data_IF_273109553197
#
_entry.id   IF_273109553197
#
_cell.length_a   1.000
_cell.length_b   1.000
_cell.length_c   1.000
_cell.angle_alpha   90.00
_cell.angle_beta   90.00
_cell.angle_gamma   90.00
#
_symmetry.space_group_name_H-M   'P 1'
#
loop_
_entity.id
_entity.type
_entity.pdbx_description
1 polymer ?
#
# COMPACT_ATOMS: atom_id res chain seq x y z
N UNK A 1 17.17 3.93 -25.44
CA UNK A 1 16.27 5.17 -26.12
C UNK A 1 14.86 5.28 -25.28
N UNK A 2 14.10 4.58 -25.73
CA UNK A 2 12.54 4.62 -25.41
C UNK A 2 12.51 4.56 -23.62
N UNK A 3 13.45 4.59 -22.61
CA UNK A 3 13.19 4.64 -21.29
C UNK A 3 13.88 6.21 -21.41
N UNK A 4 14.71 7.16 -22.04
CA UNK A 4 14.97 8.59 -21.56
C UNK A 4 13.42 9.41 -21.81
N UNK A 5 13.33 8.99 -23.15
CA UNK A 5 12.19 9.40 -23.52
C UNK A 5 11.11 9.98 -22.49
N UNK A 6 11.15 8.79 -22.30
CA UNK A 6 9.46 8.49 -20.91
C UNK A 6 9.80 9.52 -19.89
N UNK A 7 11.06 9.60 -19.68
CA UNK A 7 11.62 10.05 -18.23
C UNK A 7 11.64 11.73 -17.96
N UNK A 8 12.23 12.45 -19.56
CA UNK A 8 12.04 13.70 -19.89
C UNK A 8 10.52 13.61 -19.50
N UNK A 9 9.37 12.71 -20.49
CA UNK A 9 8.22 13.50 -20.74
C UNK A 9 7.48 13.54 -19.02
N UNK A 10 7.90 12.36 -18.38
CA UNK A 10 7.60 12.31 -16.42
C UNK A 10 7.60 13.85 -16.06
N UNK A 11 9.13 14.11 -15.91
CA UNK A 11 9.49 15.37 -15.52
C UNK A 11 9.00 16.74 -16.05
N UNK A 12 8.72 17.02 -17.19
CA UNK A 12 7.82 17.86 -18.18
C UNK A 12 5.96 17.88 -17.12
N UNK A 13 5.50 16.55 -17.03
CA UNK A 13 3.85 16.58 -16.91
C UNK A 13 4.40 16.63 -15.28
N UNK A 14 5.29 16.62 -14.32
CA UNK A 14 5.32 16.86 -12.99
C UNK A 14 5.49 18.69 -13.09
N UNK A 15 6.01 19.05 -13.95
CA UNK A 15 6.05 20.91 -13.89
C UNK A 15 4.98 21.72 -13.83
N UNK A 16 3.68 21.11 -14.56
CA UNK A 16 2.27 21.19 -14.70
C UNK A 16 1.75 20.88 -13.59
N UNK A 17 1.36 22.28 -13.22
CA UNK A 17 0.30 22.11 -11.35
C UNK A 17 -0.81 21.71 -12.02
N UNK A 18 -1.33 21.31 -10.95
CA UNK A 18 -2.43 20.44 -10.85
C UNK A 18 -3.62 21.21 -10.78
N UNK A 19 -4.75 20.75 -11.61
CA UNK A 19 -5.87 21.39 -11.86
C UNK A 19 -6.74 21.38 -10.41
N UNK A 20 -7.50 22.34 -10.39
CA UNK A 20 -8.48 22.47 -9.05
C UNK A 20 -9.65 21.37 -9.21
N UNK A 21 -9.65 20.48 -9.98
CA UNK A 21 -10.61 19.85 -9.88
C UNK A 21 -10.09 18.08 -9.64
N UNK A 22 -9.00 18.25 -10.35
CA UNK A 22 -7.87 16.93 -9.88
C UNK A 22 -7.47 16.74 -8.59
N UNK A 23 -7.17 18.19 -8.44
CA UNK A 23 -7.14 18.22 -6.80
C UNK A 23 -8.10 18.18 -5.62
N UNK A 24 -9.04 18.16 -5.99
CA UNK A 24 -10.06 18.21 -5.48
C UNK A 24 -10.56 16.83 -5.18
N UNK A 25 -10.72 15.89 -6.32
CA UNK A 25 -10.84 14.79 -6.48
C UNK A 25 -9.84 13.43 -5.91
N UNK A 26 -8.87 13.98 -5.91
CA UNK A 26 -7.50 13.24 -5.26
C UNK A 26 -7.72 13.33 -3.94
N UNK A 27 -8.07 14.71 -3.34
CA UNK A 27 -8.15 15.17 -1.95
C UNK A 27 -9.53 13.69 -1.38
N UNK A 28 -10.71 13.60 -2.25
CA UNK A 28 -11.95 12.91 -1.64
C UNK A 28 -11.57 11.98 -1.37
N UNK A 29 -10.47 11.29 -2.58
CA UNK A 29 -10.54 9.59 -2.38
C UNK A 29 -9.29 9.26 -1.56
N UNK A 30 -8.54 10.35 -0.89
CA UNK A 30 -7.98 10.01 0.03
C UNK A 30 -7.99 10.00 1.29
N UNK A 31 -8.87 10.88 1.41
CA UNK A 31 -9.68 11.61 2.46
C UNK A 31 -10.72 10.30 2.85
N UNK A 32 -11.43 9.57 2.07
CA UNK A 32 -12.61 8.64 2.52
C UNK A 32 -11.61 7.74 2.40
N UNK A 33 -10.61 6.93 2.35
CA UNK A 33 -10.00 5.79 2.31
C UNK A 33 -9.31 5.84 3.71
N UNK A 34 -8.88 6.99 3.98
CA UNK A 34 -7.66 7.18 5.41
C UNK A 34 -9.20 7.06 6.74
N UNK A 35 -10.35 7.81 6.00
CA UNK A 35 -11.19 7.50 7.59
C UNK A 35 -11.93 6.36 7.34
N UNK A 36 -11.78 5.48 6.25
CA UNK A 36 -12.68 4.39 6.13
C UNK A 36 -11.55 2.93 7.04
N UNK A 37 -10.21 3.26 6.79
CA UNK A 37 -9.29 2.33 7.18
C UNK A 37 -9.08 2.98 8.93
N UNK A 38 -9.35 4.37 9.39
CA UNK A 38 -9.00 4.96 10.73
C UNK A 38 -10.51 3.70 11.53
N UNK A 39 -11.81 3.96 10.73
CA UNK A 39 -12.86 3.82 11.64
C UNK A 39 -12.78 2.04 11.60
N UNK A 40 -12.31 1.59 10.73
CA UNK A 40 -12.43 -0.11 10.40
C UNK A 40 -11.14 -0.68 11.56
N UNK A 41 -9.84 0.05 11.45
CA UNK A 41 -9.04 -0.03 12.76
C UNK A 41 -9.94 0.42 13.95
N UNK A 42 -10.57 1.40 14.36
CA UNK A 42 -11.27 1.17 15.27
C UNK A 42 -12.06 0.72 16.20
N UNK A 43 -12.95 0.12 15.13
CA UNK A 43 -14.38 -0.55 15.28
C UNK A 43 -13.82 -1.74 15.75
N UNK A 44 -12.78 -2.59 15.39
CA UNK A 44 -12.12 -3.74 15.40
C UNK A 44 -11.43 -3.49 17.03
N UNK A 45 -10.77 -2.55 17.31
CA UNK A 45 -10.00 -2.35 18.29
C UNK A 45 -9.44 -3.74 19.55
N UNK A 46 -8.50 -4.06 19.35
CA UNK A 46 -8.03 -5.10 20.70
C UNK A 46 -7.13 -4.46 21.32
N UNK A 47 -6.59 -3.37 21.56
CA UNK A 47 -5.26 -2.99 22.22
C UNK A 47 -4.16 -3.16 21.01
N UNK A 48 -3.26 -3.00 21.70
CA UNK A 48 -1.60 -3.41 20.36
C UNK A 48 -1.82 -4.22 19.72
N UNK A 49 -2.48 -5.74 20.34
CA UNK A 49 -2.51 -7.16 19.18
C UNK A 49 -3.72 -6.82 18.59
N UNK A 50 -4.05 -5.46 18.12
CA UNK A 50 -4.64 -5.01 16.70
C UNK A 50 -3.89 -4.68 15.52
N UNK A 51 -2.31 -4.46 16.13
CA UNK A 51 -1.24 -4.16 14.64
C UNK A 51 -0.28 -5.09 15.05
N UNK A 52 -0.52 -6.44 15.51
CA UNK A 52 0.07 -7.62 15.44
C UNK A 52 -0.64 -8.26 13.69
N UNK A 53 -1.68 -7.72 13.33
CA UNK A 53 -2.41 -8.72 12.07
C UNK A 53 -1.67 -7.49 10.93
N UNK A 54 -1.18 -8.60 9.83
CA UNK A 54 -0.87 -7.61 8.62
C UNK A 54 -2.06 -6.34 8.14
N UNK A 55 -3.23 -6.73 7.61
CA UNK A 55 -4.19 -6.40 7.56
C UNK A 55 -4.52 -5.03 8.41
N UNK A 56 -4.41 -4.97 9.84
CA UNK A 56 -4.40 -3.76 10.67
C UNK A 56 -3.13 -2.63 10.31
N UNK A 57 -1.69 -3.69 10.45
CA UNK A 57 -0.82 -2.59 9.93
C UNK A 57 -0.60 -1.85 8.78
N UNK A 58 -1.11 -3.09 7.75
CA UNK A 58 -1.08 -2.17 6.35
C UNK A 58 -2.34 -1.05 6.00
N UNK A 59 -3.09 -1.19 6.74
CA UNK A 59 -3.96 -0.55 6.49
C UNK A 59 -3.93 1.19 7.36
N UNK A 60 -2.88 1.01 8.48
CA UNK A 60 -2.37 1.88 9.42
C UNK A 60 -1.23 2.67 8.32
N UNK A 61 -0.57 1.68 7.69
CA UNK A 61 0.81 2.12 6.75
C UNK A 61 0.45 2.71 5.48
N UNK A 62 -1.02 2.67 4.84
CA UNK A 62 -1.26 3.33 4.09
C UNK A 62 -1.97 4.57 4.46
N UNK A 63 -2.64 4.98 5.57
CA UNK A 63 -3.23 5.78 6.09
C UNK A 63 -2.61 6.59 5.97
N UNK A 64 -0.67 6.37 6.32
CA UNK A 64 0.34 7.11 6.47
C UNK A 64 0.86 7.80 5.08
N UNK A 65 1.14 7.17 3.95
CA UNK A 65 1.45 7.39 2.60
C UNK A 65 0.22 8.16 2.00
N UNK A 66 -1.36 7.33 1.92
CA UNK A 66 -2.10 8.72 1.68
C UNK A 66 -2.30 10.07 2.45
N UNK A 67 -2.09 10.32 3.41
CA UNK A 67 -1.81 11.58 4.69
C UNK A 67 -0.48 12.59 4.29
N UNK A 68 0.59 11.73 3.65
CA UNK A 68 1.57 12.48 2.93
C UNK A 68 1.51 12.75 1.76
N UNK A 69 0.22 11.98 0.74
CA UNK A 69 0.49 12.38 -0.41
C UNK A 69 -0.64 13.77 -0.40
N UNK A 70 -1.42 13.60 0.16
CA UNK A 70 -2.36 15.12 0.27
C UNK A 70 -1.33 15.92 0.68
N UNK A 71 -0.60 16.30 1.69
CA UNK A 71 0.34 17.04 2.64
C UNK A 71 1.40 17.54 0.99
N UNK A 72 2.36 16.55 0.07
CA UNK A 72 2.55 16.80 -1.04
C UNK A 72 1.98 17.48 -1.81
N UNK A 73 0.91 16.93 -2.13
CA UNK A 73 -0.34 17.45 -3.66
C UNK A 73 -0.92 18.95 -2.68
N UNK A 74 -1.22 19.25 -1.65
CA UNK A 74 -1.78 20.32 -1.01
C UNK A 74 -0.42 22.00 -1.03
N UNK A 75 0.40 21.10 -0.90
CA UNK A 75 1.67 22.16 -0.71
C UNK A 75 2.28 22.36 -2.28
N UNK A 76 2.20 21.40 -3.38
CA UNK A 76 2.10 21.87 -4.82
C UNK A 76 1.25 22.41 -5.26
N UNK A 77 0.01 22.72 -5.45
CA UNK A 77 -1.29 22.87 -5.14
C UNK A 77 -1.14 24.77 -4.90
N UNK A 78 -0.81 25.03 -3.61
CA UNK A 78 -0.65 26.16 -3.00
C UNK A 78 0.58 27.08 -3.78
N UNK A 79 1.69 25.99 -3.98
CA UNK A 79 2.47 27.21 -4.62
C UNK A 79 2.32 27.69 -6.12
N UNK A 80 1.88 26.50 -6.79
CA UNK A 80 1.57 26.93 -8.21
C UNK A 80 0.75 27.96 -8.25
N UNK A 81 -0.05 28.03 -7.02
CA UNK A 81 -1.43 29.24 -7.10
C UNK A 81 -1.05 30.76 -6.42
N UNK A 82 0.49 30.52 -5.99
CA UNK A 82 0.65 31.68 -5.29
C UNK A 82 2.19 32.15 -6.37
N UNK A 83 2.88 31.32 -7.27
CA UNK A 83 3.46 31.90 -8.31
C UNK A 83 2.28 32.82 -9.55
N UNK A 84 1.21 31.88 -9.49
CA UNK A 84 0.70 32.64 -10.53
C UNK A 84 0.11 34.22 -10.04
N UNK A 85 -0.15 34.01 -8.85
CA UNK A 85 -0.29 35.47 -8.16
C UNK A 85 0.77 36.46 -8.37
N UNK A 86 2.55 36.20 -8.06
CA UNK A 86 3.51 36.89 -7.82
C UNK A 86 3.92 37.09 -9.23
N UNK A 87 3.61 36.25 -10.41
CA UNK A 87 4.10 36.76 -11.31
C UNK A 87 3.83 37.77 -12.12
N UNK A 88 3.47 38.76 -11.37
CA UNK A 88 3.73 40.12 -11.91
C UNK A 88 4.48 40.91 -11.38
N UNK A 89 5.34 40.06 -10.26
CA UNK A 89 6.19 41.30 -9.69
C UNK A 89 7.91 40.62 -9.13
N UNK A 90 8.08 39.32 -10.03
CA UNK A 90 9.37 39.42 -9.68
C UNK A 90 10.68 38.46 -10.72
N UNK A 91 11.19 39.15 -11.50
CA UNK A 91 11.91 38.14 -12.46
C UNK A 91 13.50 38.34 -11.58
N UNK A 92 13.76 38.24 -10.21
CA UNK A 92 15.20 37.97 -9.84
C UNK A 92 14.85 37.28 -8.64
N UNK A 93 15.30 35.75 -9.14
CA UNK A 93 15.71 34.79 -8.17
C UNK A 93 15.88 33.22 -8.88
N UNK A 94 16.57 32.74 -10.09
CA UNK A 94 16.55 31.89 -10.22
C UNK A 94 17.52 30.59 -9.93
N UNK A 95 18.43 30.96 -9.17
CA UNK A 95 19.15 29.74 -8.63
C UNK A 95 19.05 29.23 -7.33
N UNK A 96 18.53 29.99 -6.72
CA UNK A 96 18.04 29.01 -5.57
C UNK A 96 16.62 28.48 -5.25
N UNK A 97 15.72 28.93 -6.35
CA UNK A 97 14.52 27.76 -6.51
C UNK A 97 14.65 26.90 -7.22
N UNK A 98 15.54 26.68 -8.39
CA UNK A 98 16.00 25.30 -8.91
C UNK A 98 16.56 24.38 -7.91
N UNK A 99 17.80 24.68 -7.39
CA UNK A 99 18.01 23.52 -5.95
C UNK A 99 17.06 23.54 -5.19
N UNK A 100 16.10 24.25 -5.06
CA UNK A 100 14.85 23.78 -3.98
C UNK A 100 13.72 22.97 -4.67
N UNK A 101 13.74 23.12 -6.24
CA UNK A 101 12.78 22.14 -6.89
C UNK A 101 13.83 20.86 -6.76
N UNK A 102 14.67 20.72 -7.48
CA UNK A 102 15.33 19.61 -7.52
C UNK A 102 15.21 18.59 -5.88
N UNK A 103 14.93 19.00 -4.97
CA UNK A 103 14.98 18.58 -4.06
C UNK A 103 13.74 17.99 -3.44
N UNK A 104 12.74 18.63 -3.84
CA UNK A 104 11.44 18.30 -3.63
C UNK A 104 11.01 17.20 -4.41
N UNK A 105 11.75 17.09 -5.88
CA UNK A 105 11.63 16.70 -6.62
C UNK A 105 11.81 14.62 -6.15
N UNK A 106 13.11 14.86 -5.97
CA UNK A 106 14.13 13.48 -4.96
C UNK A 106 13.39 13.15 -4.15
N UNK A 107 13.18 14.22 -2.75
CA UNK A 107 12.12 13.20 -2.11
C UNK A 107 10.51 12.70 -2.11
N UNK A 108 9.78 13.99 -3.06
CA UNK A 108 8.67 13.35 -3.71
C UNK A 108 9.35 11.94 -4.09
N UNK A 109 9.21 11.60 -4.98
CA UNK A 109 9.94 10.32 -5.44
C UNK A 109 10.23 9.21 -4.69
N UNK A 110 10.89 9.57 -3.78
CA UNK A 110 11.00 8.21 -2.81
C UNK A 110 9.47 7.79 -1.80
N UNK A 111 8.90 9.29 -0.97
CA UNK A 111 7.43 8.70 -0.70
C UNK A 111 6.50 7.93 -2.02
N UNK A 112 6.38 8.46 -3.14
CA UNK A 112 5.96 7.22 -4.19
C UNK A 112 6.16 6.17 -4.16
N UNK A 113 7.68 5.63 -4.00
CA UNK A 113 8.34 4.75 -3.57
C UNK A 113 7.29 3.71 -2.44
N UNK A 114 7.31 4.43 -1.44
CA UNK A 114 6.65 4.23 -0.26
C UNK A 114 5.37 3.86 -0.21
N UNK A 115 4.78 4.67 -1.02
CA UNK A 115 3.14 4.93 -1.00
C UNK A 115 2.81 3.27 -2.26
N UNK A 116 3.74 3.26 -3.06
CA UNK A 116 3.96 2.00 -3.88
C UNK A 116 3.67 0.57 -2.93
N UNK A 117 4.82 0.41 -2.27
CA UNK A 117 5.03 -0.52 -1.26
C UNK A 117 3.70 -0.64 -0.25
N UNK A 118 2.92 0.39 0.06
CA UNK A 118 1.97 0.11 0.85
C UNK A 118 0.86 -0.13 0.21
N UNK A 119 0.67 0.45 -1.22
CA UNK A 119 -0.55 0.15 -2.35
C UNK A 119 -0.68 -1.69 -2.07
N UNK A 120 0.66 -1.98 -2.47
CA UNK A 120 0.77 -3.83 -2.98
C UNK A 120 0.59 -4.14 -1.44
N UNK A 121 1.12 -3.95 -0.57
CA UNK A 121 0.64 -4.29 0.99
C UNK A 121 -0.85 -5.01 0.73
N UNK A 122 -1.50 -3.58 1.09
CA UNK A 122 -3.04 -4.12 1.04
C UNK A 122 -3.72 -3.90 0.14
N UNK A 123 -3.14 -3.90 -1.10
CA UNK A 123 -4.05 -4.65 -2.29
C UNK A 123 -3.95 -6.16 -2.03
N UNK A 124 -2.49 -7.01 -1.65
CA UNK A 124 -2.72 -8.15 -1.59
C UNK A 124 -3.69 -8.48 -0.12
N UNK A 125 -3.42 -7.71 1.03
CA UNK A 125 -5.00 -7.85 2.07
C UNK A 125 -6.07 -8.37 1.47
N UNK A 126 -6.57 -7.16 0.37
CA UNK A 126 -7.87 -7.11 0.23
C UNK A 126 -7.97 -8.77 -0.91
N UNK A 127 -6.76 -8.72 -1.83
CA UNK A 127 -7.05 -10.01 -2.41
C UNK A 127 -7.31 -11.52 -1.69
N UNK A 128 -6.43 -11.56 -0.45
CA UNK A 128 -6.28 -12.79 -0.03
C UNK A 128 -7.76 -12.85 1.08
N UNK A 129 -8.45 -11.70 1.68
CA UNK A 129 -9.54 -11.52 2.05
C UNK A 129 -10.30 -11.96 0.90
N UNK A 130 -10.51 -11.25 0.00
CA UNK A 130 -11.85 -11.21 -0.93
C UNK A 130 -11.54 -13.07 -1.53
N UNK A 131 -10.51 -13.55 -1.67
CA UNK A 131 -10.56 -15.09 -2.14
C UNK A 131 -10.51 -15.97 -1.29
N UNK A 132 -10.27 -15.68 -0.29
CA UNK A 132 -9.53 -17.13 0.74
C UNK A 132 -10.89 -16.80 2.40
N UNK A 133 -10.63 -15.42 2.95
CA UNK A 133 -10.96 -15.41 4.02
C UNK A 133 -12.11 -14.86 4.00
N UNK A 134 -13.19 -14.25 3.42
CA UNK A 134 -14.30 -14.18 3.08
C UNK A 134 -15.78 -15.08 2.57
N UNK A 135 -14.88 -15.96 1.61
CA UNK A 135 -15.95 -17.21 1.00
C UNK A 135 -15.78 -18.42 2.18
N UNK A 136 -14.99 -18.53 3.21
CA UNK A 136 -14.34 -19.10 4.18
C UNK A 136 -15.50 -19.18 5.73
N UNK A 137 -15.80 -17.79 5.79
CA UNK A 137 -16.23 -17.27 6.56
C UNK A 137 -17.29 -18.07 7.35
N UNK A 138 -17.95 -18.48 8.52
CA UNK A 138 -19.24 -18.80 9.05
C UNK A 138 -20.36 -17.90 8.80
N UNK A 139 -19.97 -17.20 8.94
CA UNK A 139 -21.46 -15.82 8.58
C UNK A 139 -21.29 -15.77 6.94
N UNK A 140 -21.19 -16.47 6.18
CA UNK A 140 -21.23 -15.98 4.66
C UNK A 140 -20.10 -15.19 4.35
N UNK A 141 -20.29 -14.92 2.91
CA UNK A 141 -19.60 -13.98 2.27
C UNK A 141 -19.52 -12.39 2.90
N UNK A 142 -20.99 -12.06 2.80
CA UNK A 142 -21.37 -10.66 2.68
C UNK A 142 -21.45 -10.50 4.77
N UNK A 143 -21.85 -11.77 5.32
CA UNK A 143 -21.48 -11.34 6.74
C UNK A 143 -20.39 -10.93 7.36
N UNK A 144 -19.13 -11.95 6.47
CA UNK A 144 -17.63 -11.45 6.70
C UNK A 144 -17.43 -10.19 6.54
N UNK A 145 -18.01 -9.46 5.80
CA UNK A 145 -17.23 -7.66 5.69
C UNK A 145 -18.50 -7.48 6.45
N UNK A 146 -19.87 -7.54 6.81
CA UNK A 146 -20.53 -6.64 7.58
C UNK A 146 -20.15 -6.66 9.01
N UNK A 147 -19.14 -7.77 9.73
CA UNK A 147 -18.81 -8.04 10.66
C UNK A 147 -18.76 -6.58 11.67
N UNK A 148 -18.33 -6.51 12.72
CA UNK A 148 -18.26 -5.48 13.91
C UNK A 148 -18.78 -3.97 12.99
N UNK A 149 -19.61 -3.73 12.38
CA UNK A 149 -20.36 -2.75 11.99
C UNK A 149 -19.57 -1.67 11.35
N UNK A 150 -19.35 -2.99 9.99
CA UNK A 150 -18.84 -2.62 8.75
C UNK A 150 -17.67 -2.48 8.54
N UNK A 151 -16.57 -2.40 9.74
CA UNK A 151 -14.98 -2.50 9.90
C UNK A 151 -14.37 -3.66 8.93
N UNK A 152 -14.67 -4.86 8.66
CA UNK A 152 -14.02 -5.59 7.89
C UNK A 152 -14.36 -5.04 6.89
N UNK A 153 -15.87 -4.68 5.79
CA UNK A 153 -15.71 -4.06 4.95
C UNK A 153 -14.74 -2.55 4.61
N UNK A 154 -14.77 -1.60 5.62
CA UNK A 154 -14.33 -0.72 5.57
C UNK A 154 -12.31 -1.02 5.36
N UNK A 155 -11.92 -1.99 6.02
CA UNK A 155 -10.20 -2.31 5.81
C UNK A 155 -10.11 -3.14 4.85
N UNK A 156 -10.68 -4.30 4.68
CA UNK A 156 -10.54 -5.35 3.32
C UNK A 156 -11.19 -4.67 2.14
N UNK A 157 -11.88 -3.84 1.81
CA UNK A 157 -12.70 -3.47 0.61
C UNK A 157 -12.64 -1.73 0.30
N UNK A 158 -13.16 -1.18 1.60
CA UNK A 158 -13.14 0.01 1.04
C UNK A 158 -12.11 1.22 0.66
N UNK A 159 -11.05 0.98 1.99
CA UNK A 159 -9.80 1.73 2.13
C UNK A 159 -8.86 0.99 0.75
N UNK A 160 -8.83 -0.30 0.53
CA UNK A 160 -7.63 -1.05 -0.43
C UNK A 160 -8.00 -0.58 -1.36
N UNK A 161 -9.39 -0.84 -2.10
CA UNK A 161 -9.95 -0.51 -3.93
C UNK A 161 -9.80 1.38 -3.96
N UNK A 162 -10.05 2.06 -2.77
CA UNK A 162 -9.46 3.44 -2.96
C UNK A 162 -7.91 3.59 -2.70
N UNK A 163 -7.37 3.14 -2.27
CA UNK A 163 -5.92 3.21 -2.47
C UNK A 163 -5.09 3.29 -3.64
N UNK A 164 -5.73 1.71 -4.28
CA UNK A 164 -5.36 1.40 -5.66
C UNK A 164 -5.59 2.30 -6.57
N UNK A 165 -6.52 2.59 -6.48
CA UNK A 165 -7.33 3.28 -7.16
C UNK A 165 -6.65 4.76 -7.46
N UNK A 166 -6.18 5.49 -6.31
CA UNK A 166 -5.24 6.31 -5.90
C UNK A 166 -4.30 6.35 -6.78
N UNK A 167 -3.43 5.45 -6.44
CA UNK A 167 -2.44 5.12 -6.72
C UNK A 167 -2.58 4.90 -8.82
N UNK A 168 -2.86 4.19 -9.45
CA UNK A 168 -2.99 3.97 -10.28
C UNK A 168 -3.61 5.09 -11.53
N UNK A 169 -4.60 6.13 -11.04
CA UNK A 169 -4.88 7.11 -11.60
C UNK A 169 -3.99 7.99 -11.46
N UNK A 170 -3.66 8.79 -10.32
CA UNK A 170 -2.93 9.61 -9.90
C UNK A 170 -1.17 10.16 -9.78
N UNK A 171 -0.56 9.25 -9.47
CA UNK A 171 0.30 8.81 -8.98
C UNK A 171 1.35 8.34 -10.29
N UNK A 172 0.89 9.17 -11.56
CA UNK A 172 1.07 9.18 -12.69
C UNK A 172 3.07 10.64 -12.53
N UNK A 173 3.22 10.80 -11.74
CA UNK A 173 4.49 11.67 -11.22
C UNK A 173 5.17 11.03 -10.74
N UNK A 174 5.10 9.68 -10.11
CA UNK A 174 6.31 8.62 -9.67
C UNK A 174 6.71 8.07 -10.63
N UNK A 175 8.08 8.12 -10.59
CA UNK A 175 8.95 7.76 -11.81
C UNK A 175 9.72 6.65 -11.57
N UNK A 176 8.80 5.76 -11.94
CA UNK A 176 9.34 4.07 -11.58
C UNK A 176 10.21 3.50 -12.50
N UNK A 177 11.05 2.84 -11.91
CA UNK A 177 12.15 1.47 -12.54
C UNK A 177 11.99 0.41 -12.06
N UNK A 178 12.12 -0.51 -13.29
CA UNK A 178 11.59 -2.25 -13.03
C UNK A 178 12.52 -2.11 -11.44
N UNK A 179 13.28 -1.62 -11.29
CA UNK A 179 14.46 -2.43 -9.51
C UNK A 179 12.88 -1.73 -8.70
N UNK A 180 12.13 -1.32 -8.53
CA UNK A 180 11.02 -0.92 -8.03
C UNK A 180 9.98 -2.21 -7.54
N UNK A 181 10.14 -2.95 -8.42
CA UNK A 181 9.11 -4.40 -8.56
C UNK A 181 9.76 -5.24 -7.20
N UNK A 182 10.97 -5.24 -7.06
CA UNK A 182 11.00 -5.80 -5.77
C UNK A 182 11.12 -5.23 -4.73
N UNK A 183 10.71 -3.86 -4.79
CA UNK A 183 10.29 -3.29 -3.35
C UNK A 183 8.74 -3.54 -2.64
N UNK A 184 8.16 -4.19 -4.17
CA UNK A 184 6.87 -4.84 -3.24
C UNK A 184 6.95 -6.03 -2.54
N UNK A 185 7.98 -6.55 -1.84
CA UNK A 185 8.40 -7.88 -1.23
C UNK A 185 9.09 -7.51 -0.08
N UNK A 186 9.16 -5.93 -0.03
CA UNK A 186 9.47 -5.69 1.50
C UNK A 186 8.28 -5.46 2.50
N UNK A 187 7.66 -5.03 2.30
CA UNK A 187 6.11 -5.02 3.56
C UNK A 187 6.29 -6.23 4.07
N UNK A 188 5.52 -7.44 3.10
CA UNK A 188 5.52 -8.45 4.05
C UNK A 188 6.12 -9.59 4.24
N UNK A 189 7.49 -9.26 3.77
CA UNK A 189 8.92 -9.93 4.65
C UNK A 189 9.45 -9.45 5.49
N UNK A 190 9.30 -8.44 6.04
CA UNK A 190 9.54 -7.36 7.39
C UNK A 190 8.50 -7.79 8.33
N UNK A 191 6.88 -7.86 7.62
CA UNK A 191 6.30 -8.39 8.56
C UNK A 191 5.87 -9.96 9.00
N UNK A 192 6.79 -10.50 8.15
CA UNK A 192 7.32 -12.06 9.52
C UNK A 192 8.31 -12.21 9.75
N UNK A 193 9.27 -11.05 9.57
CA UNK A 193 10.27 -10.76 10.97
C UNK A 193 9.76 -10.38 11.55
N UNK A 194 8.90 -9.19 11.96
CA UNK A 194 8.04 -9.02 13.04
C UNK A 194 7.16 -9.75 13.78
N UNK A 195 6.14 -10.29 12.94
CA UNK A 195 5.13 -11.54 13.68
C UNK A 195 6.47 -12.52 14.18
N UNK A 196 7.62 -13.08 13.86
CA UNK A 196 8.41 -13.74 14.48
C UNK A 196 9.27 -13.10 15.68
N UNK A 197 9.20 -12.03 15.16
CA UNK A 197 10.10 -11.40 16.71
C UNK A 197 8.79 -11.37 18.19
N UNK A 198 7.84 -10.93 17.61
CA UNK A 198 6.66 -10.91 18.57
C UNK A 198 6.06 -12.17 19.29
N UNK A 199 6.63 -13.11 18.63
CA UNK A 199 6.37 -14.72 18.95
C UNK A 199 7.21 -15.32 19.93
N UNK A 200 8.48 -14.89 19.03
CA UNK A 200 9.79 -15.62 19.87
C UNK A 200 10.55 -14.83 21.13
N UNK A 201 10.64 -13.67 20.70
CA UNK A 201 10.95 -12.36 22.08
C UNK A 201 10.10 -11.76 22.78
N UNK A 202 8.77 -12.08 22.33
CA UNK A 202 7.20 -10.76 23.27
C UNK A 202 6.35 -11.63 23.59
N UNK A 203 7.03 -13.32 23.32
CA UNK A 203 5.73 -14.44 24.01
C UNK A 203 4.48 -14.40 23.18
N UNK A 204 4.40 -13.22 22.04
CA UNK A 204 2.50 -13.35 21.79
C UNK A 204 2.47 -14.65 20.88
N UNK A 205 1.02 -14.75 21.37
CA UNK A 205 0.42 -16.24 20.75
C UNK A 205 -1.00 -15.68 20.05
N UNK A 206 -1.61 -16.27 18.61
CA UNK A 206 -2.16 -15.79 17.82
C UNK A 206 -3.41 -16.81 18.35
N UNK A 207 -4.91 -16.35 18.47
CA UNK A 207 -6.20 -17.61 18.22
C UNK A 207 -6.34 -18.16 19.47
N UNK A 208 -7.14 -19.19 19.58
CA UNK A 208 -7.42 -20.23 20.48
C UNK A 208 -6.42 -21.39 20.77
N UNK A 209 -5.62 -21.55 19.45
CA UNK A 209 -5.16 -22.77 19.26
C UNK A 209 -3.42 -22.29 19.46
N UNK A 210 -2.96 -20.73 20.36
CA UNK A 210 -1.81 -20.31 20.85
C UNK A 210 -0.43 -20.55 19.29
N UNK A 211 -1.42 -20.23 18.27
CA UNK A 211 -0.17 -20.55 17.15
C UNK A 211 0.89 -19.62 17.20
N UNK A 212 1.99 -19.64 16.70
CA UNK A 212 2.96 -18.71 16.81
C UNK A 212 3.52 -17.48 15.63
N UNK A 213 2.49 -17.32 15.01
CA UNK A 213 1.68 -16.03 13.78
C UNK A 213 0.21 -16.46 13.90
N UNK A 214 0.17 -14.88 13.08
CA UNK A 214 -1.11 -15.02 13.30
C UNK A 214 -2.62 -15.25 12.39
N UNK A 215 -1.29 -16.17 11.17
CA UNK A 215 -1.99 -16.84 10.01
C UNK A 215 -1.92 -18.34 9.85
N UNK A 216 -2.88 -18.99 9.69
CA UNK A 216 -2.73 -20.74 9.95
C UNK A 216 -1.17 -21.23 8.50
N UNK A 217 -1.01 -19.99 7.59
CA UNK A 217 -0.07 -20.33 6.51
C UNK A 217 1.31 -19.62 6.65
N UNK A 218 1.41 -19.02 8.18
CA UNK A 218 2.42 -18.34 8.68
C UNK A 218 2.97 -19.10 10.04
N UNK A 219 2.44 -20.10 10.59
CA UNK A 219 2.39 -21.08 11.91
C UNK A 219 3.61 -21.93 11.25
N UNK A 220 4.85 -20.96 11.61
CA UNK A 220 5.63 -22.62 11.49
C UNK A 220 6.11 -22.93 12.92
N UNK A 221 4.85 -22.82 14.00
CA UNK A 221 4.76 -23.90 15.13
C UNK A 221 4.01 -24.84 14.93
N UNK A 222 3.46 -25.39 13.83
CA UNK A 222 2.61 -26.04 13.36
C UNK A 222 3.59 -27.59 12.81
N UNK A 223 3.37 -28.79 12.47
CA UNK A 223 4.27 -29.72 12.05
C UNK A 223 4.98 -29.87 11.15
N UNK A 224 4.65 -28.76 10.00
CA UNK A 224 5.14 -28.82 8.68
C UNK A 224 6.72 -27.90 9.13
N UNK A 225 6.77 -26.79 9.97
CA UNK A 225 7.62 -25.95 10.80
C UNK A 225 7.72 -24.71 9.65
N UNK A 226 9.06 -24.77 9.40
CA UNK A 226 9.54 -24.01 8.11
C UNK A 226 9.95 -24.13 6.95
N UNK A 227 10.39 -26.13 6.92
CA UNK A 227 10.70 -26.41 5.58
C UNK A 227 10.10 -27.69 5.45
N UNK A 228 9.10 -28.45 6.73
CA UNK A 228 8.03 -29.86 6.34
C UNK A 228 7.34 -29.64 5.37
N UNK A 229 7.02 -30.92 4.73
CA UNK A 229 5.43 -31.19 4.34
C UNK A 229 4.95 -32.09 5.04
N UNK A 230 3.91 -31.52 5.45
CA UNK A 230 2.83 -32.95 6.81
C UNK A 230 1.55 -32.31 5.99
N UNK A 231 0.83 -32.51 4.90
CA UNK A 231 -0.34 -32.06 3.94
C UNK A 231 -1.99 -33.21 5.04
N UNK A 232 -1.42 -33.65 5.73
CA UNK A 232 -2.07 -34.77 6.82
C UNK A 232 -2.44 -34.24 7.74
N UNK A 233 -1.91 -32.97 8.35
CA UNK A 233 -1.94 -32.03 9.27
C UNK A 233 -2.91 -30.69 8.94
N UNK A 234 -3.68 -30.76 7.49
CA UNK A 234 -4.16 -29.70 7.27
C UNK A 234 -5.32 -29.52 7.74
N UNK A 235 -5.20 -28.40 8.67
CA UNK A 235 -6.90 -27.85 9.65
C UNK A 235 -6.55 -26.07 9.72
N UNK A 236 -7.57 -25.50 10.45
CA UNK A 236 -7.38 -23.95 10.84
C UNK A 236 -6.39 -23.45 11.29
N UNK A 237 -5.01 -24.08 11.27
CA UNK A 237 -3.74 -23.95 11.98
C UNK A 237 -2.85 -24.07 11.41
N UNK A 238 -2.89 -24.90 10.25
CA UNK A 238 -2.00 -24.92 9.56
C UNK A 238 -2.21 -25.34 7.79
N UNK A 239 -1.24 -24.96 6.75
CA UNK A 239 -1.82 -25.66 5.64
C UNK A 239 -1.35 -27.10 5.16
N UNK A 240 -0.27 -27.21 6.60
CA UNK A 240 0.58 -28.74 5.93
C UNK A 240 1.97 -28.84 5.38
N UNK A 241 1.94 -27.26 4.85
CA UNK A 241 3.27 -26.96 4.05
C UNK A 241 4.05 -26.13 5.14
N UNK A 242 5.63 -26.11 5.17
CA UNK A 242 6.57 -25.22 5.64
C UNK A 242 6.14 -23.74 4.95
N UNK A 243 6.60 -22.72 5.97
CA UNK A 243 6.44 -21.60 5.41
C UNK A 243 7.44 -20.92 4.60
N UNK A 244 8.50 -21.63 4.61
CA UNK A 244 9.58 -21.13 3.79
C UNK A 244 9.02 -21.10 2.58
N UNK A 245 8.40 -22.41 2.06
CA UNK A 245 8.45 -23.02 0.80
C UNK A 245 6.84 -21.66 0.45
N UNK A 246 5.52 -21.26 1.37
CA UNK A 246 4.80 -20.39 1.11
C UNK A 246 5.32 -19.15 0.70
N UNK A 247 6.56 -18.58 1.81
CA UNK A 247 7.09 -17.12 1.64
C UNK A 247 7.42 -17.03 0.02
N UNK A 248 8.49 -18.28 -0.92
CA UNK A 248 8.64 -17.89 -1.91
C UNK A 248 7.58 -17.86 -2.91
N UNK A 249 6.22 -18.41 -2.91
CA UNK A 249 4.91 -18.55 -3.36
C UNK A 249 4.63 -16.82 -3.54
N UNK A 250 4.22 -16.60 -1.61
CA UNK A 250 3.79 -14.91 -2.11
C UNK A 250 4.63 -13.71 -2.48
N UNK A 251 6.47 -14.31 -2.49
CA UNK A 251 7.20 -13.14 -2.68
C UNK A 251 6.64 -13.32 -4.57
N UNK A 252 6.62 -14.55 -5.19
CA UNK A 252 6.33 -14.24 -7.03
C UNK A 252 5.02 -13.93 -6.51
N UNK A 253 4.14 -14.07 -5.87
CA UNK A 253 2.69 -13.09 -6.37
C UNK A 253 2.72 -11.56 -6.09
N UNK A 254 3.67 -11.14 -4.89
CA UNK A 254 3.50 -9.56 -4.78
C UNK A 254 4.66 -8.90 -6.11
N UNK A 255 5.61 -9.73 -6.52
CA UNK A 255 6.37 -9.33 -7.83
C UNK A 255 5.49 -9.01 -8.68
N UNK A 256 4.40 -9.92 -9.27
CA UNK A 256 3.38 -10.25 -10.02
C UNK A 256 2.60 -9.14 -9.79
N UNK A 257 2.12 -8.52 -8.67
CA UNK A 257 1.37 -7.79 -8.65
C UNK A 257 1.69 -6.10 -8.64
N UNK A 258 2.90 -6.17 -8.04
CA UNK A 258 4.10 -4.70 -8.40
C UNK A 258 4.09 -4.76 -9.58
N UNK A 259 4.30 -6.01 -10.07
CA UNK A 259 4.29 -5.29 -11.72
C UNK A 259 3.47 -4.50 -12.87
N UNK A 260 2.21 -5.61 -12.38
CA UNK A 260 1.01 -5.18 -12.58
C UNK A 260 0.65 -3.46 -12.47
N UNK A 261 1.18 -3.23 -11.41
CA UNK A 261 0.53 -1.91 -10.96
C UNK A 261 1.46 -0.49 -11.23
N UNK A 262 2.45 -1.22 -11.28
CA UNK A 262 3.64 0.41 -12.75
C UNK A 262 3.13 0.12 -13.92
N UNK A 263 2.77 -0.70 -14.35
CA UNK A 263 3.00 -1.47 -15.85
C UNK A 263 1.08 -0.16 -15.77
N UNK A 264 0.28 -0.77 -14.88
CA UNK A 264 -1.21 0.17 -15.21
C UNK A 264 -1.06 1.67 -15.16
N UNK A 265 0.17 2.10 -13.98
CA UNK A 265 0.48 3.37 -13.79
C UNK A 265 1.35 4.68 -14.85
N UNK A 266 2.08 3.30 -15.40
CA UNK A 266 2.66 4.08 -16.75
C UNK A 266 1.80 3.69 -17.71
N UNK A 267 0.98 3.19 -18.05
CA UNK A 267 -0.16 3.10 -18.93
C UNK A 267 -0.86 4.20 -18.77
N UNK A 268 -0.81 5.06 -17.23
CA UNK A 268 -2.23 6.13 -16.97
C UNK A 268 -1.18 7.28 -17.29
N UNK A 269 0.02 7.38 -16.85
CA UNK A 269 1.19 8.40 -17.13
C UNK A 269 1.05 8.64 -18.60
N UNK A 270 1.22 7.89 -19.57
CA UNK A 270 1.09 7.72 -21.32
C UNK A 270 -0.04 8.35 -21.45
N UNK A 271 -0.97 8.16 -21.12
CA UNK A 271 -2.42 8.67 -21.35
C UNK A 271 -2.84 10.56 -20.67
N UNK A 272 -2.07 10.40 -19.53
CA UNK A 272 -1.97 12.06 -19.74
C UNK A 272 -1.12 12.65 -20.29
N UNK A 273 -0.10 12.36 -20.69
CA UNK A 273 0.95 12.98 -21.37
C UNK A 273 0.48 13.60 -22.99
N UNK A 274 -0.40 12.70 -23.57
CA UNK A 274 -0.83 13.08 -24.49
C UNK A 274 -1.65 13.28 -24.95
N UNK A 275 -2.58 14.25 -23.77
CA UNK A 275 -3.45 14.92 -24.00
C UNK A 275 -3.05 16.12 -23.48
#
# INVERSE_FOLDING_TARGET
>A
MANNSMLEQQTAAAANPLDAHEYATRTAIRAIAIIASVYGMAASWQGLMTFTYFTNLSNLMICVALAGSLVLDTTSFMRARSLATNSAESAASSSSKESLEVWFDSKSNAWYVFKFMMTIAIAVTFTLYLCFLAPTNKLGFVGAYMSNGCSSLCVHAIAPLLAIVDFILFDYRFRSTSAHIYFATIPPLAYVAYAAMLSEFAGVRWGVHAMRAPYNFLNYGAPAGWFGFAPQTFNATTLGVGVAYLLVVFTLIFIGVGRVFLALKDARARAVLQN
#
